data_IF_374163387044
#
_entry.id   IF_374163387044
#
_cell.length_a   1.000
_cell.length_b   1.000
_cell.length_c   1.000
_cell.angle_alpha   90.00
_cell.angle_beta   90.00
_cell.angle_gamma   90.00
#
_symmetry.space_group_name_H-M   'P 1'
#
loop_
_entity.id
_entity.type
_entity.pdbx_description
1 polymer ?
#
# COMPACT_ATOMS: atom_id res chain seq x y z
N UNK A 1 6.50 -39.95 14.61
CA UNK A 1 7.37 -39.40 15.04
C UNK A 1 7.01 -38.22 14.54
N UNK A 2 7.00 -37.07 15.43
CA UNK A 2 7.26 -35.74 15.15
C UNK A 2 8.34 -35.20 14.98
N UNK A 3 9.23 -34.57 14.36
CA UNK A 3 10.13 -34.09 14.23
C UNK A 3 9.76 -32.45 14.53
N UNK A 4 9.43 -32.38 16.20
CA UNK A 4 9.59 -30.61 16.58
C UNK A 4 10.62 -30.23 16.05
N UNK A 5 11.07 -30.29 15.05
CA UNK A 5 12.29 -28.98 15.16
C UNK A 5 12.15 -27.48 15.40
N UNK A 6 12.34 -27.30 16.58
CA UNK A 6 11.61 -26.14 17.30
C UNK A 6 12.93 -25.22 16.58
N UNK A 7 13.87 -25.76 16.52
CA UNK A 7 15.10 -24.97 15.95
C UNK A 7 15.20 -23.65 14.62
N UNK A 8 14.26 -24.49 13.55
CA UNK A 8 14.16 -23.93 12.56
C UNK A 8 12.90 -23.08 12.53
N UNK A 9 11.78 -23.46 13.16
CA UNK A 9 11.04 -22.12 13.37
C UNK A 9 11.25 -21.17 14.18
N UNK A 10 12.02 -21.28 14.93
CA UNK A 10 12.60 -20.36 15.71
C UNK A 10 13.36 -19.72 14.90
N UNK A 11 14.31 -19.92 13.88
CA UNK A 11 15.01 -18.79 13.10
C UNK A 11 14.33 -18.66 11.57
N UNK A 12 13.34 -19.10 11.44
CA UNK A 12 12.15 -18.95 10.60
C UNK A 12 11.39 -17.47 11.14
N UNK A 13 10.91 -17.68 12.15
CA UNK A 13 10.21 -16.55 13.05
C UNK A 13 10.95 -15.49 13.30
N UNK A 14 12.52 -15.77 13.99
CA UNK A 14 13.52 -14.23 13.39
C UNK A 14 13.65 -13.33 12.53
N UNK A 15 14.46 -14.74 11.53
CA UNK A 15 14.29 -13.83 10.14
C UNK A 15 13.65 -13.00 9.64
N UNK A 16 11.65 -13.46 9.27
CA UNK A 16 10.72 -12.67 8.75
C UNK A 16 10.63 -12.02 10.11
N UNK A 17 10.72 -11.58 11.12
CA UNK A 17 11.17 -10.53 12.15
C UNK A 17 12.09 -9.14 11.49
N UNK A 18 12.97 -9.98 11.45
CA UNK A 18 13.93 -9.08 10.74
C UNK A 18 14.10 -8.22 9.83
N UNK A 19 13.21 -8.84 8.95
CA UNK A 19 12.83 -8.79 7.51
C UNK A 19 12.08 -7.84 7.39
N UNK A 20 11.10 -7.88 7.84
CA UNK A 20 10.02 -6.65 8.15
C UNK A 20 10.06 -5.32 7.91
N UNK A 21 10.95 -5.23 8.22
CA UNK A 21 11.66 -3.68 8.08
C UNK A 21 12.45 -3.10 6.73
N UNK A 22 12.92 -3.95 6.25
CA UNK A 22 13.74 -4.33 4.89
C UNK A 22 12.95 -4.55 3.89
N UNK A 23 11.81 -4.85 3.83
CA UNK A 23 11.02 -5.59 2.91
C UNK A 23 9.79 -3.88 2.89
N UNK A 24 9.74 -3.25 3.61
CA UNK A 24 9.11 -2.20 3.45
C UNK A 24 9.78 -1.23 2.75
N UNK A 25 11.08 -0.90 3.27
CA UNK A 25 12.10 -0.09 2.67
C UNK A 25 12.32 -0.32 1.30
N UNK A 26 12.33 -1.54 0.07
CA UNK A 26 12.86 -1.74 -0.28
C UNK A 26 11.31 -1.34 -1.24
N UNK A 27 10.31 -1.69 -1.07
CA UNK A 27 9.42 -1.71 -1.94
C UNK A 27 9.16 -0.15 -2.10
N UNK A 28 9.55 1.28 -1.29
CA UNK A 28 9.79 2.13 -1.13
C UNK A 28 10.74 2.87 -2.06
N UNK A 29 12.06 2.39 -1.89
CA UNK A 29 13.31 2.44 -3.16
C UNK A 29 12.88 2.44 -3.57
N UNK A 30 12.28 1.01 -4.19
CA UNK A 30 12.38 0.57 -5.36
C UNK A 30 11.64 1.26 -6.79
N UNK A 31 10.43 1.59 -6.64
CA UNK A 31 9.77 2.35 -6.98
C UNK A 31 10.15 4.00 -7.13
N UNK A 32 10.26 4.44 -7.69
CA UNK A 32 10.55 5.70 -8.08
C UNK A 32 9.53 6.74 -7.83
N UNK A 33 8.27 6.80 -8.35
CA UNK A 33 6.89 7.17 -7.48
C UNK A 33 7.19 7.23 -6.45
N UNK A 34 6.71 6.09 -5.39
CA UNK A 34 6.81 6.16 -3.80
C UNK A 34 8.33 7.09 -3.28
N UNK A 35 9.35 6.64 -3.66
CA UNK A 35 10.46 7.65 -3.49
C UNK A 35 10.29 8.77 -3.54
N UNK A 36 9.48 9.52 -4.70
CA UNK A 36 9.52 10.63 -4.85
C UNK A 36 8.47 11.09 -3.65
N UNK A 37 7.83 10.79 -3.67
CA UNK A 37 6.06 11.09 -2.77
C UNK A 37 6.92 11.16 -1.22
N UNK A 38 7.84 9.99 -1.03
CA UNK A 38 8.70 10.31 0.52
C UNK A 38 9.59 11.08 0.53
N UNK A 39 10.07 11.42 0.02
CA UNK A 39 11.19 12.65 -0.53
C UNK A 39 10.25 14.04 -0.14
N UNK A 40 9.58 14.27 -0.71
CA UNK A 40 8.13 15.68 -0.66
C UNK A 40 7.53 15.35 0.77
N UNK A 41 7.32 14.04 1.28
CA UNK A 41 6.65 14.51 2.76
C UNK A 41 5.58 14.23 2.26
N UNK A 42 4.60 13.51 1.15
CA UNK A 42 3.36 13.45 1.02
C UNK A 42 3.14 11.96 1.39
N UNK A 43 3.46 11.04 2.00
CA UNK A 43 3.47 10.30 2.62
C UNK A 43 3.30 10.39 4.19
N UNK A 44 1.35 9.73 4.25
CA UNK A 44 0.85 9.67 5.70
C UNK A 44 0.63 8.64 5.98
N UNK A 45 1.35 8.59 7.66
CA UNK A 45 1.08 7.25 8.16
C UNK A 45 -0.10 7.19 9.26
N UNK A 46 -0.95 6.29 9.31
CA UNK A 46 -2.11 5.86 10.22
C UNK A 46 -1.79 4.98 11.02
N UNK A 47 -2.39 5.21 12.09
CA UNK A 47 -2.50 4.70 13.58
C UNK A 47 -4.04 3.62 13.88
N UNK A 48 -4.45 3.62 13.04
CA UNK A 48 -5.88 3.00 13.21
C UNK A 48 -6.77 3.75 12.41
N UNK A 49 -8.42 2.37 12.20
CA UNK A 49 -9.59 3.26 11.00
C UNK A 49 -9.54 1.81 10.02
N UNK A 50 -10.51 1.34 9.68
CA UNK A 50 -10.83 1.08 8.54
C UNK A 50 -10.85 1.44 7.34
N UNK A 51 -11.44 2.63 7.11
CA UNK A 51 -11.60 3.78 6.41
C UNK A 51 -10.36 5.36 6.34
N UNK A 52 -9.70 5.73 5.57
CA UNK A 52 -8.93 6.79 5.29
C UNK A 52 -10.45 7.36 5.19
N UNK A 53 -10.28 8.68 5.35
CA UNK A 53 -10.98 10.19 4.76
C UNK A 53 -9.87 11.29 4.32
N UNK A 54 -10.28 11.45 3.22
CA UNK A 54 -9.83 12.49 2.69
C UNK A 54 -10.61 14.04 2.32
N UNK A 55 -10.73 15.06 3.11
CA UNK A 55 -11.40 15.98 2.25
C UNK A 55 -11.03 16.76 0.96
N UNK A 56 -12.16 16.99 0.16
CA UNK A 56 -11.39 17.01 -1.39
C UNK A 56 -12.62 18.45 -1.47
N UNK A 57 -11.86 19.37 -1.68
CA UNK A 57 -12.63 20.79 -2.84
C UNK A 57 -12.64 20.44 -3.88
N UNK A 58 -14.42 19.79 -4.10
CA UNK A 58 -14.78 19.58 -5.33
C UNK A 58 -15.71 20.23 -6.42
N UNK A 59 -15.70 21.25 -6.26
CA UNK A 59 -16.65 22.05 -6.42
C UNK A 59 -16.19 23.92 -6.41
N UNK A 60 -15.69 24.73 -7.20
CA UNK A 60 -15.80 25.87 -6.79
C UNK A 60 -17.47 26.40 -7.34
N UNK A 61 -18.06 26.30 -6.30
CA UNK A 61 -19.17 27.04 -6.36
C UNK A 61 -19.29 28.83 -6.23
N UNK A 62 -18.21 28.97 -6.07
CA UNK A 62 -17.82 30.71 -6.36
C UNK A 62 -18.99 31.49 -6.90
N UNK A 63 -19.79 30.72 -7.98
CA UNK A 63 -20.17 31.50 -8.96
C UNK A 63 -21.41 31.95 -8.31
N UNK A 64 -22.08 31.05 -7.75
CA UNK A 64 -23.32 31.78 -6.58
C UNK A 64 -23.04 32.97 -6.13
N UNK A 65 -22.16 32.87 -4.72
CA UNK A 65 -21.86 33.40 -3.56
C UNK A 65 -20.86 34.14 -3.58
N UNK A 66 -19.97 34.23 -4.44
CA UNK A 66 -18.91 35.27 -4.95
C UNK A 66 -18.88 36.04 -6.49
N UNK A 67 -19.63 37.11 -6.07
CA UNK A 67 -19.51 38.25 -7.10
C UNK A 67 -19.17 39.33 -6.63
N UNK A 68 -19.04 40.24 -8.10
CA UNK A 68 -18.68 41.73 -7.71
C UNK A 68 -19.74 42.32 -7.34
N UNK A 69 -20.03 43.47 -6.61
CA UNK A 69 -21.31 43.99 -6.34
C UNK A 69 -20.68 45.35 -6.47
N UNK A 70 -22.11 46.66 -7.04
CA UNK A 70 -22.35 47.93 -6.78
C UNK A 70 -23.23 48.14 -6.07
N UNK A 71 -22.97 49.08 -5.32
CA UNK A 71 -23.55 50.03 -4.07
C UNK A 71 -24.55 48.96 -3.39
N UNK A 72 -26.25 49.15 -3.79
CA UNK A 72 -27.73 48.46 -3.53
C UNK A 72 -27.67 47.69 -3.47
N UNK A 73 -26.99 46.60 -4.68
CA UNK A 73 -27.23 45.16 -5.22
C UNK A 73 -27.31 44.15 -3.77
N UNK A 74 -28.37 43.13 -3.99
CA UNK A 74 -28.61 41.81 -2.85
C UNK A 74 -27.48 40.77 -3.17
N UNK A 75 -26.92 40.65 -2.54
CA UNK A 75 -25.88 39.76 -2.11
C UNK A 75 -26.40 38.09 -2.41
N UNK A 76 -26.01 37.36 -3.22
CA UNK A 76 -26.56 35.76 -2.89
C UNK A 76 -26.12 35.48 -1.70
N UNK A 77 -27.19 34.69 -0.86
CA UNK A 77 -26.78 34.08 0.28
C UNK A 77 -27.06 32.63 0.52
N UNK A 78 -27.21 31.89 -0.35
CA UNK A 78 -27.53 30.79 -0.53
C UNK A 78 -26.49 29.50 -0.02
N UNK A 79 -27.35 28.42 0.66
CA UNK A 79 -26.48 27.50 0.68
C UNK A 79 -25.22 26.96 -0.27
N UNK A 80 -24.00 26.62 0.54
CA UNK A 80 -23.20 26.26 -0.56
C UNK A 80 -22.12 24.74 -0.03
N UNK A 81 -21.94 23.88 -0.59
CA UNK A 81 -21.55 22.77 -0.11
C UNK A 81 -20.07 22.52 -0.67
N UNK A 82 -19.24 23.36 -1.00
CA UNK A 82 -18.08 22.94 -1.70
C UNK A 82 -16.97 21.82 -1.42
N UNK A 83 -17.17 21.60 -0.27
CA UNK A 83 -16.32 20.36 0.66
C UNK A 83 -17.02 18.80 0.67
N UNK A 84 -16.30 18.02 -0.20
CA UNK A 84 -16.53 16.48 0.08
C UNK A 84 -15.65 15.77 0.95
N UNK A 85 -15.83 14.04 1.08
CA UNK A 85 -14.88 13.59 1.26
C UNK A 85 -14.63 12.24 0.55
N UNK A 86 -13.36 11.88 -0.02
CA UNK A 86 -12.80 10.56 -0.40
C UNK A 86 -13.24 10.04 0.64
N UNK A 87 -13.34 8.43 0.35
CA UNK A 87 -13.18 7.36 1.21
C UNK A 87 -12.48 6.63 0.31
N UNK A 88 -11.14 5.86 1.27
CA UNK A 88 -10.28 4.71 0.74
C UNK A 88 -10.49 3.84 2.00
N UNK A 89 -10.46 2.36 1.20
CA UNK A 89 -10.47 1.27 2.05
C UNK A 89 -8.67 1.23 2.09
N UNK A 90 -8.62 0.05 3.28
CA UNK A 90 -7.30 -0.54 3.50
C UNK A 90 -7.14 -1.37 3.00
N UNK A 91 -6.09 -2.12 2.35
CA UNK A 91 -5.75 -3.08 1.74
C UNK A 91 -4.31 -3.69 1.70
N UNK A 92 -4.78 -5.22 1.89
CA UNK A 92 -3.19 -5.64 2.40
C UNK A 92 -3.00 -6.69 1.30
N UNK A 93 -1.42 -6.57 1.34
CA UNK A 93 -0.68 -7.98 0.27
C UNK A 93 -0.10 -8.70 1.21
N UNK A 94 0.06 -9.78 0.92
CA UNK A 94 0.43 -11.20 1.09
C UNK A 94 1.66 -11.52 0.38
N UNK A 95 2.48 -12.03 0.48
CA UNK A 95 3.43 -12.97 -0.55
C UNK A 95 3.78 -14.27 0.94
N UNK A 96 3.32 -15.44 0.27
CA UNK A 96 3.73 -16.96 0.64
C UNK A 96 4.73 -17.29 0.51
N UNK A 97 5.72 -18.19 1.24
CA UNK A 97 6.78 -19.04 0.69
C UNK A 97 6.65 -20.22 1.53
N UNK A 98 6.77 -21.26 0.68
CA UNK A 98 6.43 -22.84 0.91
C UNK A 98 7.50 -23.65 0.54
N UNK A 99 8.26 -24.55 1.84
CA UNK A 99 9.17 -25.34 1.28
C UNK A 99 8.75 -26.36 1.26
N UNK A 100 8.49 -28.15 0.88
CA UNK A 100 8.20 -29.05 0.41
C UNK A 100 9.03 -29.89 1.47
N UNK A 101 8.77 -30.87 2.42
CA UNK A 101 9.08 -32.11 2.91
C UNK A 101 10.63 -32.45 2.54
N UNK A 102 10.06 -33.08 1.40
CA UNK A 102 11.01 -33.57 -0.16
C UNK A 102 12.16 -32.84 -0.48
N UNK A 103 12.00 -31.63 -0.77
CA UNK A 103 12.80 -30.48 -0.91
C UNK A 103 14.09 -29.98 0.35
N UNK A 104 13.48 -30.39 1.88
CA UNK A 104 14.25 -30.05 2.64
C UNK A 104 14.84 -31.51 3.01
N UNK A 105 14.60 -32.51 2.82
CA UNK A 105 15.23 -33.80 2.69
C UNK A 105 16.43 -34.19 1.63
N UNK A 106 16.15 -33.49 0.75
CA UNK A 106 16.87 -33.51 -0.33
C UNK A 106 17.83 -32.35 -0.06
N UNK A 107 17.84 -30.88 -0.05
CA UNK A 107 18.88 -30.48 0.80
C UNK A 107 19.83 -30.44 2.13
N UNK A 108 20.16 -31.78 1.99
CA UNK A 108 19.98 -32.31 3.44
C UNK A 108 21.57 -31.22 4.01
N UNK A 109 21.36 -30.33 4.52
CA UNK A 109 22.37 -29.26 5.35
C UNK A 109 21.51 -28.04 6.15
N UNK A 110 22.58 -27.89 7.28
CA UNK A 110 21.50 -26.48 8.14
C UNK A 110 21.87 -25.48 6.86
N UNK A 111 22.50 -25.26 6.54
CA UNK A 111 23.63 -23.85 6.19
C UNK A 111 22.63 -24.11 4.47
N UNK A 112 22.57 -24.98 3.81
CA UNK A 112 21.68 -25.50 2.22
C UNK A 112 20.31 -25.13 2.75
N UNK A 113 19.59 -25.60 4.19
CA UNK A 113 18.42 -25.18 4.18
C UNK A 113 17.90 -23.86 4.44
N UNK A 114 18.80 -22.73 5.02
CA UNK A 114 18.96 -21.52 5.34
C UNK A 114 18.96 -20.89 3.87
N UNK A 115 19.93 -21.24 3.02
CA UNK A 115 19.87 -20.71 1.69
C UNK A 115 18.97 -20.72 0.60
N UNK A 116 18.11 -22.21 0.88
CA UNK A 116 17.00 -22.19 0.08
C UNK A 116 15.87 -21.05 0.87
N UNK A 117 15.79 -21.43 2.29
CA UNK A 117 14.47 -20.39 2.48
C UNK A 117 14.98 -18.68 1.75
N UNK A 118 16.19 -18.24 2.03
CA UNK A 118 16.57 -16.45 2.02
C UNK A 118 16.45 -16.95 0.59
N UNK A 119 16.76 -17.40 -0.32
CA UNK A 119 16.20 -17.46 -2.01
C UNK A 119 15.41 -17.31 -2.19
N UNK A 120 14.46 -18.17 -1.24
CA UNK A 120 12.60 -17.99 -1.78
C UNK A 120 12.04 -16.82 -0.96
N UNK A 121 12.80 -16.36 -0.16
CA UNK A 121 11.99 -14.90 0.33
C UNK A 121 12.54 -13.86 -0.06
N UNK A 122 13.78 -14.26 -0.89
CA UNK A 122 14.47 -12.72 -1.79
C UNK A 122 13.46 -12.87 -3.10
N UNK A 123 13.23 -13.80 -3.84
CA UNK A 123 12.04 -14.05 -4.94
C UNK A 123 10.75 -13.45 -4.34
N UNK A 124 9.91 -13.90 -3.28
CA UNK A 124 8.96 -13.82 -2.79
C UNK A 124 8.94 -11.98 -2.70
N UNK A 125 9.79 -11.28 -1.72
CA UNK A 125 10.06 -9.79 -1.09
C UNK A 125 10.09 -9.04 -2.85
N UNK A 126 10.62 -9.49 -4.04
CA UNK A 126 10.86 -8.67 -5.55
C UNK A 126 9.53 -9.01 -6.41
N UNK A 127 8.73 -9.95 -5.53
CA UNK A 127 7.43 -10.29 -6.29
C UNK A 127 6.17 -9.11 -5.61
N UNK A 128 6.52 -9.01 -4.00
CA UNK A 128 5.32 -8.63 -3.55
C UNK A 128 6.16 -6.95 -4.08
N UNK A 129 7.64 -6.29 -4.21
CA UNK A 129 7.46 -4.97 -4.57
C UNK A 129 7.14 -4.96 -5.83
N UNK A 130 7.73 -5.98 -6.77
CA UNK A 130 6.49 -5.58 -8.31
C UNK A 130 5.19 -5.55 -8.19
N UNK A 131 4.93 -6.25 -7.85
CA UNK A 131 3.13 -6.00 -7.43
C UNK A 131 2.34 -4.64 -7.17
N UNK A 132 2.95 -4.71 -5.84
CA UNK A 132 2.79 -2.68 -5.16
C UNK A 132 3.12 -2.05 -6.16
N UNK A 133 4.35 -1.81 -6.96
CA UNK A 133 4.66 -0.83 -7.42
C UNK A 133 3.99 -0.84 -9.08
N UNK A 134 3.16 -2.22 -9.77
CA UNK A 134 2.05 -1.94 -10.56
C UNK A 134 1.23 -1.66 -10.07
N UNK A 135 0.42 -2.24 -8.86
CA UNK A 135 -1.04 -1.79 -8.48
C UNK A 135 -1.31 -0.17 -8.33
N UNK A 136 -0.13 0.51 -7.55
CA UNK A 136 -0.36 1.96 -7.52
C UNK A 136 -0.61 2.69 -8.94
N UNK A 137 -0.21 2.31 -10.28
CA UNK A 137 -0.55 2.89 -11.14
C UNK A 137 -2.29 2.43 -11.58
N UNK A 138 -2.70 1.33 -11.46
CA UNK A 138 -3.87 1.05 -11.70
C UNK A 138 -5.17 1.59 -10.91
N UNK A 139 -6.60 1.13 -11.12
CA UNK A 139 -7.79 1.69 -10.70
C UNK A 139 -8.15 1.41 -9.09
N UNK A 140 -7.49 -0.26 -9.04
CA UNK A 140 -7.89 -0.94 -7.58
C UNK A 140 -8.64 -1.84 -7.76
N UNK A 141 -9.81 -1.79 -9.26
CA UNK A 141 -10.37 -3.19 -9.92
C UNK A 141 -10.49 -4.13 -9.85
N UNK A 142 -8.89 -4.72 -9.94
CA UNK A 142 -8.01 -5.88 -9.69
C UNK A 142 -8.38 -6.83 -8.60
N UNK A 143 -8.34 -8.05 -8.86
CA UNK A 143 -8.56 -9.33 -7.87
C UNK A 143 -10.26 -8.75 -7.21
N UNK A 144 -10.94 -8.53 -7.53
CA UNK A 144 -12.02 -8.07 -7.41
C UNK A 144 -12.24 -7.39 -6.59
N UNK A 145 -11.50 -5.92 -6.21
CA UNK A 145 -11.42 -4.82 -5.89
C UNK A 145 -10.66 -4.88 -4.61
N UNK A 146 -9.92 -5.94 -4.22
CA UNK A 146 -9.02 -5.64 -3.21
C UNK A 146 -7.52 -5.38 -3.31
N UNK A 147 -7.11 -5.03 -4.64
CA UNK A 147 -5.62 -4.00 -4.99
C UNK A 147 -6.39 -2.84 -4.05
N UNK A 148 -4.72 -2.39 -4.27
CA UNK A 148 -4.81 -0.81 -3.99
C UNK A 148 -5.49 0.11 -4.80
N UNK A 149 -6.19 1.40 -4.41
CA UNK A 149 -6.57 2.43 -5.28
C UNK A 149 -5.57 3.56 -5.36
N UNK A 150 -5.03 3.14 -6.47
CA UNK A 150 -4.07 3.65 -7.51
C UNK A 150 -4.34 4.79 -8.08
N UNK A 151 -3.25 6.20 -8.75
CA UNK A 151 -3.50 6.66 -9.60
C UNK A 151 -4.43 6.96 -10.61
N UNK A 152 -4.79 5.77 -11.31
CA UNK A 152 -5.92 6.27 -12.26
C UNK A 152 -7.38 6.45 -12.06
N UNK A 153 -7.63 6.08 -10.44
CA UNK A 153 -8.68 6.44 -9.74
C UNK A 153 -9.04 7.78 -10.08
N UNK A 154 -7.86 8.44 -9.78
CA UNK A 154 -7.54 10.11 -9.39
C UNK A 154 -7.46 10.56 -10.50
N UNK A 155 -7.35 10.08 -11.52
CA UNK A 155 -6.93 10.69 -13.17
C UNK A 155 -8.71 10.83 -13.77
N UNK A 156 -9.34 9.85 -13.57
CA UNK A 156 -10.38 9.47 -14.34
C UNK A 156 -11.84 10.49 -13.38
N UNK A 157 -11.57 10.46 -12.42
CA UNK A 157 -12.46 11.45 -11.34
C UNK A 157 -12.30 13.34 -12.27
N UNK A 158 -12.47 13.13 -13.53
CA UNK A 158 -12.29 14.79 -14.17
C UNK A 158 -13.14 14.80 -15.31
#
# INVERSE_FOLDING_TARGET
MAFANSSISDIIATNIQSRTGELADNVTNNNALLRRLKERGNVKTFSGGNVIVQEIMYSDSATNNTNSYSGYEVLNVSQNSPISAAQFSITQYASAVSISGLEMIQNSGKEAIIDLLDGRMNVAEAQLANRISGDIYLDGTGNSGKNITGLNVGVTLH
#
